data_IF_638430503100
#
_entry.id   IF_638430503100
#
_cell.length_a   1.000
_cell.length_b   1.000
_cell.length_c   1.000
_cell.angle_alpha   90.00
_cell.angle_beta   90.00
_cell.angle_gamma   90.00
#
_symmetry.space_group_name_H-M   'P 1'
#
loop_
_entity.id
_entity.type
_entity.pdbx_description
1 polymer ?
#
# COMPACT_ATOMS: atom_id res chain seq x y z
N UNK A 1 -17.97 -12.63 0.59
CA UNK A 1 -18.71 -11.48 1.63
C UNK A 1 -17.05 -11.49 3.03
N UNK A 2 -16.11 -11.12 2.74
CA UNK A 2 -15.02 -11.04 4.02
C UNK A 2 -14.95 -9.52 3.42
N UNK A 3 -15.46 -8.48 4.34
CA UNK A 3 -14.09 -7.21 4.42
C UNK A 3 -12.86 -7.70 5.67
N UNK A 4 -11.91 -7.35 5.08
CA UNK A 4 -10.51 -6.96 5.68
C UNK A 4 -10.90 -5.74 6.89
N UNK A 5 -11.14 -6.46 8.32
CA UNK A 5 -11.32 -5.41 8.80
C UNK A 5 -9.94 -4.47 9.29
N UNK A 6 -10.03 -3.25 9.46
CA UNK A 6 -9.17 -2.28 10.09
C UNK A 6 -9.59 -2.27 11.60
N UNK A 7 -8.53 -3.08 11.91
CA UNK A 7 -9.27 -3.10 13.67
C UNK A 7 -8.54 -2.03 14.12
N UNK A 8 -8.95 -1.02 14.81
CA UNK A 8 -8.54 0.33 15.83
C UNK A 8 -8.69 0.46 16.86
N UNK A 9 -8.08 -0.56 18.07
CA UNK A 9 -8.43 -0.74 19.05
C UNK A 9 -7.42 -0.82 20.16
N UNK A 10 -7.46 0.25 21.32
CA UNK A 10 -7.16 0.24 22.48
C UNK A 10 -5.30 0.01 23.17
N UNK A 11 -5.01 1.26 24.32
CA UNK A 11 -3.96 1.28 25.01
C UNK A 11 -3.16 1.90 24.33
N UNK A 12 -3.05 2.97 24.87
CA UNK A 12 -2.11 5.00 24.16
C UNK A 12 -0.88 4.43 24.23
N UNK A 13 -0.52 4.22 25.27
CA UNK A 13 1.08 5.13 25.68
C UNK A 13 2.59 4.53 25.58
N UNK A 14 2.37 2.87 26.04
CA UNK A 14 3.25 1.78 25.92
C UNK A 14 3.29 1.27 24.36
N UNK A 15 1.91 1.07 24.42
CA UNK A 15 1.87 0.39 22.61
C UNK A 15 2.54 1.35 21.43
N UNK A 16 1.91 3.14 22.23
CA UNK A 16 3.10 3.76 21.29
C UNK A 16 4.86 3.56 20.74
N UNK A 17 5.36 3.61 21.79
CA UNK A 17 6.86 3.41 21.59
C UNK A 17 6.84 2.05 21.22
N UNK A 18 6.62 0.89 21.11
CA UNK A 18 6.65 -0.40 20.47
C UNK A 18 5.90 -0.05 19.26
N UNK A 19 4.75 -0.01 18.68
CA UNK A 19 4.50 0.36 17.04
C UNK A 19 4.97 1.30 16.81
N UNK A 20 5.68 2.62 17.40
CA UNK A 20 6.88 3.76 16.59
C UNK A 20 8.17 2.82 16.50
N UNK A 21 8.76 2.30 17.36
CA UNK A 21 9.89 1.35 16.97
C UNK A 21 9.68 0.47 15.71
N UNK A 22 8.68 -0.57 15.80
CA UNK A 22 8.21 -1.04 14.42
C UNK A 22 8.18 0.03 13.36
N UNK A 23 7.31 0.97 13.33
CA UNK A 23 7.38 2.40 12.42
C UNK A 23 8.64 2.32 11.68
N UNK A 24 9.45 2.67 12.41
CA UNK A 24 10.86 2.88 12.33
C UNK A 24 11.55 1.75 11.27
N UNK A 25 11.09 0.52 11.41
CA UNK A 25 12.00 -0.81 10.69
C UNK A 25 10.96 -1.02 9.63
N UNK A 26 9.85 -0.94 9.76
CA UNK A 26 8.92 -1.05 8.54
C UNK A 26 9.02 -0.36 7.14
N UNK A 27 9.72 0.72 6.91
CA UNK A 27 9.48 1.58 5.85
C UNK A 27 11.08 2.22 5.71
N UNK A 28 12.12 1.34 5.43
CA UNK A 28 13.24 1.35 5.20
C UNK A 28 13.99 2.97 4.27
N UNK A 29 13.15 3.11 3.37
CA UNK A 29 13.40 4.29 2.50
C UNK A 29 12.46 5.89 3.21
N UNK A 30 11.42 5.62 4.26
CA UNK A 30 10.41 6.75 3.96
C UNK A 30 10.57 7.51 4.97
N UNK A 31 11.67 7.14 6.23
CA UNK A 31 12.18 8.02 7.28
C UNK A 31 13.15 7.55 7.78
N UNK A 32 14.16 9.12 7.88
CA UNK A 32 15.39 8.89 8.15
C UNK A 32 16.24 9.76 7.80
N UNK A 33 17.70 10.21 7.87
CA UNK A 33 18.36 11.10 7.05
C UNK A 33 18.60 10.73 5.88
N UNK A 34 18.19 9.45 5.78
CA UNK A 34 18.62 9.06 4.35
C UNK A 34 17.20 8.69 3.25
N UNK A 35 16.41 9.60 3.78
CA UNK A 35 14.98 9.50 2.96
C UNK A 35 14.96 9.61 2.12
N UNK A 36 14.43 8.85 0.83
CA UNK A 36 14.20 8.52 -0.85
C UNK A 36 13.76 10.70 -1.07
N UNK A 37 14.20 10.81 -2.10
CA UNK A 37 14.29 12.27 -2.21
C UNK A 37 13.23 12.72 -3.44
N UNK A 38 12.29 11.55 -4.07
CA UNK A 38 11.33 11.38 -4.38
C UNK A 38 10.15 10.73 -3.70
N UNK A 39 10.04 10.85 -2.38
CA UNK A 39 9.28 10.32 -1.47
C UNK A 39 7.49 11.28 -1.87
N UNK A 40 8.17 12.45 -2.00
CA UNK A 40 7.08 13.72 -1.94
C UNK A 40 6.49 13.56 -3.42
N UNK A 41 7.34 13.52 -4.19
CA UNK A 41 6.62 13.23 -5.72
C UNK A 41 6.01 12.05 -5.90
N UNK A 42 6.26 11.10 -5.40
CA UNK A 42 5.49 9.64 -5.68
C UNK A 42 4.27 9.51 -5.17
N UNK A 43 4.51 10.26 -3.82
CA UNK A 43 2.81 10.09 -3.44
C UNK A 43 2.18 11.09 -3.94
N UNK A 44 2.63 12.44 -4.55
CA UNK A 44 1.77 13.47 -5.32
C UNK A 44 1.17 12.49 -7.18
N UNK A 45 2.46 11.77 -7.19
CA UNK A 45 1.59 11.33 -8.51
C UNK A 45 0.71 10.01 -8.09
N UNK A 46 1.19 8.99 -7.52
CA UNK A 46 0.13 8.17 -6.78
C UNK A 46 -0.87 8.29 -6.38
N UNK A 47 -1.24 10.33 -5.87
CA UNK A 47 -2.55 10.00 -5.60
C UNK A 47 -3.20 10.39 -6.79
N UNK A 48 -2.41 11.33 -7.28
CA UNK A 48 -3.33 11.87 -8.83
C UNK A 48 -3.75 10.72 -9.93
N UNK A 49 -2.92 9.94 -9.72
CA UNK A 49 -3.31 8.53 -10.59
C UNK A 49 -4.30 8.03 -9.91
N UNK A 50 -4.44 7.22 -8.66
CA UNK A 50 -5.78 7.22 -7.89
C UNK A 50 -6.47 7.47 -7.92
N UNK A 51 -7.12 8.79 -7.68
CA UNK A 51 -7.94 9.81 -7.58
C UNK A 51 -8.69 9.75 -9.10
N UNK A 52 -7.70 9.61 -10.30
CA UNK A 52 -8.04 9.44 -11.93
C UNK A 52 -8.90 7.95 -12.05
N UNK A 53 -8.50 7.12 -11.65
CA UNK A 53 -8.71 5.82 -11.87
C UNK A 53 -10.07 5.12 -11.18
N UNK A 54 -10.31 5.88 -9.85
CA UNK A 54 -11.38 5.52 -9.08
C UNK A 54 -12.26 6.53 -9.70
N UNK A 55 -12.29 7.67 -10.14
CA UNK A 55 -13.26 8.52 -10.96
C UNK A 55 -13.81 7.93 -12.14
N UNK A 56 -13.03 7.52 -13.17
CA UNK A 56 -13.39 6.68 -14.05
C UNK A 56 -13.76 5.32 -14.43
N UNK A 57 -13.29 4.45 -12.99
CA UNK A 57 -13.41 2.96 -13.35
C UNK A 57 -13.60 2.20 -11.98
N UNK A 58 -14.44 1.53 -11.97
CA UNK A 58 -14.96 0.45 -11.06
C UNK A 58 -13.87 -0.58 -10.48
N UNK A 59 -12.72 -0.93 -10.49
CA UNK A 59 -11.99 -1.66 -10.33
C UNK A 59 -12.49 -2.90 -9.31
N UNK A 60 -12.43 -4.02 -10.18
CA UNK A 60 -12.63 -5.57 -9.36
C UNK A 60 -11.37 -6.40 -9.34
N UNK A 61 -11.06 -6.67 -8.59
CA UNK A 61 -9.94 -8.22 -8.40
C UNK A 61 -10.50 -9.47 -9.04
N UNK A 62 -9.49 -10.07 -10.17
CA UNK A 62 -9.92 -10.83 -10.63
C UNK A 62 -9.24 -11.96 -9.53
N UNK A 63 -10.07 -12.90 -8.69
CA UNK A 63 -10.07 -13.78 -7.50
C UNK A 63 -9.45 -14.96 -7.75
N UNK A 64 -9.16 -15.38 -9.38
CA UNK A 64 -9.21 -16.29 -9.83
C UNK A 64 -7.17 -16.64 -10.09
N UNK A 65 -6.57 -15.18 -9.76
CA UNK A 65 -5.50 -15.23 -10.30
C UNK A 65 -4.73 -14.57 -8.70
N UNK A 66 -3.86 -15.83 -8.44
CA UNK A 66 -2.83 -16.06 -7.30
C UNK A 66 -1.79 -14.40 -7.61
N UNK A 67 -1.82 -13.84 -6.30
CA UNK A 67 -0.61 -12.73 -6.03
C UNK A 67 0.31 -13.15 -5.47
N UNK A 68 1.27 -13.84 -5.69
CA UNK A 68 2.61 -14.03 -5.31
C UNK A 68 3.61 -13.17 -5.59
N UNK A 69 4.13 -12.83 -4.10
CA UNK A 69 5.55 -12.02 -3.83
C UNK A 69 6.68 -12.09 -4.68
N UNK A 70 7.50 -11.23 -5.03
CA UNK A 70 8.87 -11.50 -5.73
C UNK A 70 9.74 -10.92 -5.67
N UNK A 71 10.59 -11.28 -4.19
CA UNK A 71 11.25 -9.70 -3.69
C UNK A 71 12.62 -9.83 -4.68
N UNK A 72 12.46 -8.90 -5.81
CA UNK A 72 13.89 -8.38 -6.15
C UNK A 72 14.35 -7.15 -5.45
N UNK A 73 14.99 -6.05 -6.13
CA UNK A 73 15.41 -4.76 -5.78
C UNK A 73 13.79 -4.28 -5.06
N UNK A 74 13.23 -4.40 -5.83
CA UNK A 74 11.64 -4.14 -5.23
C UNK A 74 10.95 -5.19 -5.30
N UNK A 75 9.86 -4.78 -4.26
CA UNK A 75 8.90 -6.13 -4.59
C UNK A 75 7.91 -5.85 -5.56
N UNK A 76 8.04 -6.72 -5.96
CA UNK A 76 6.78 -7.08 -7.22
C UNK A 76 6.30 -8.54 -7.23
N UNK A 77 4.78 -8.33 -7.87
CA UNK A 77 4.24 -9.25 -7.96
C UNK A 77 4.52 -10.37 -8.95
N UNK A 78 4.70 -11.68 -8.48
CA UNK A 78 5.70 -12.87 -10.13
C UNK A 78 4.58 -12.86 -11.01
N UNK A 79 3.49 -12.69 -10.70
CA UNK A 79 2.66 -12.63 -11.99
C UNK A 79 1.37 -11.65 -12.79
N UNK A 80 1.87 -10.83 -11.96
CA UNK A 80 1.05 -9.31 -12.00
C UNK A 80 -0.21 -9.45 -11.26
N UNK A 81 -0.91 -8.10 -11.65
CA UNK A 81 -2.41 -7.55 -10.64
C UNK A 81 -2.89 -7.71 -11.33
N UNK A 82 -3.91 -8.97 -11.56
CA UNK A 82 -5.17 -8.67 -13.12
C UNK A 82 -6.56 -8.18 -12.03
N UNK A 83 -6.47 -6.67 -12.97
CA UNK A 83 -8.44 -6.11 -12.71
C UNK A 83 -8.97 -5.96 -13.65
N UNK A 84 -10.22 -6.25 -13.11
CA UNK A 84 -11.59 -6.11 -13.88
C UNK A 84 -11.90 -4.47 -14.02
N UNK A 85 -11.36 -3.52 -15.21
CA UNK A 85 -12.43 -2.46 -15.05
C UNK A 85 -13.64 -2.39 -16.02
N UNK A 86 -14.12 -1.82 -14.67
CA UNK A 86 -15.42 -1.58 -15.24
C UNK A 86 -15.93 0.27 -15.59
N UNK A 87 -16.32 0.44 -16.48
CA UNK A 87 -16.65 1.55 -16.95
C UNK A 87 -18.52 1.63 -16.04
N UNK A 88 -18.14 2.91 -15.42
CA UNK A 88 -19.69 3.77 -15.30
C UNK A 88 -20.84 3.84 -15.93
#
# INVERSE_FOLDING_TARGET
LRAVQFKSEGSCASKISEVLRQRYRLLPAQKGPRMCIGNHFAMMEMQLLLAELVRQFGLELVTSHAVEAQPLITLKPKHGIKLRAKCW
#
